data_IF_769185419021
#
_entry.id   IF_769185419021
#
_cell.length_a   1.000
_cell.length_b   1.000
_cell.length_c   1.000
_cell.angle_alpha   90.00
_cell.angle_beta   90.00
_cell.angle_gamma   90.00
#
_symmetry.space_group_name_H-M   'P 1'
#
loop_
_entity.id
_entity.type
_entity.pdbx_description
1 polymer ?
#
# COMPACT_ATOMS: atom_id res chain seq x y z
N UNK A 1 51.05 -55.50 -11.89
CA UNK A 1 51.08 -54.46 -11.19
C UNK A 1 49.65 -53.68 -11.27
N UNK A 2 49.14 -53.40 -9.87
CA UNK A 2 48.88 -53.56 -8.62
C UNK A 2 47.60 -53.58 -8.47
N UNK A 3 47.00 -54.74 -7.72
CA UNK A 3 46.21 -55.20 -6.60
C UNK A 3 44.57 -54.60 -7.09
N UNK A 4 43.73 -55.91 -7.19
CA UNK A 4 42.32 -56.22 -6.38
C UNK A 4 42.28 -56.03 -5.04
N UNK A 5 41.09 -55.10 -4.73
CA UNK A 5 40.12 -55.56 -3.44
C UNK A 5 39.24 -54.67 -3.15
N UNK A 6 38.17 -54.84 -2.56
CA UNK A 6 37.31 -56.45 -2.54
C UNK A 6 35.74 -55.98 -2.87
N UNK A 7 34.77 -56.14 -3.17
CA UNK A 7 33.41 -56.77 -2.83
C UNK A 7 32.88 -56.46 -1.56
N UNK A 8 31.90 -55.26 -1.16
CA UNK A 8 30.87 -56.25 -0.80
C UNK A 8 29.66 -55.47 -1.02
N UNK A 9 28.64 -56.11 -1.54
CA UNK A 9 26.92 -56.35 -1.80
C UNK A 9 26.45 -56.92 -0.53
N UNK A 10 25.39 -55.82 -0.15
CA UNK A 10 24.24 -56.44 0.90
C UNK A 10 23.76 -55.62 1.13
N UNK A 11 22.66 -54.90 1.59
CA UNK A 11 21.59 -54.96 0.78
C UNK A 11 20.11 -53.60 0.61
N UNK A 12 19.62 -53.62 0.03
CA UNK A 12 18.23 -53.51 -0.02
C UNK A 12 17.43 -51.96 1.21
N UNK A 13 17.03 -51.26 0.20
CA UNK A 13 15.73 -51.20 -0.58
C UNK A 13 15.78 -49.74 -1.49
N UNK A 14 15.24 -49.63 -2.67
CA UNK A 14 15.06 -48.45 -2.97
C UNK A 14 13.61 -47.55 -2.76
N UNK A 15 13.86 -46.40 -2.53
CA UNK A 15 13.22 -45.36 -3.06
C UNK A 15 14.29 -43.93 -3.04
N UNK A 16 13.19 -43.33 -4.45
CA UNK A 16 13.70 -42.47 -5.12
C UNK A 16 13.82 -41.07 -4.48
N UNK A 17 14.95 -41.13 -4.09
CA UNK A 17 15.81 -39.49 -3.41
C UNK A 17 15.87 -38.50 -4.31
N UNK A 18 14.47 -37.82 -5.21
CA UNK A 18 14.89 -36.67 -5.90
C UNK A 18 15.92 -35.85 -4.78
N UNK A 19 16.60 -35.01 -5.56
CA UNK A 19 17.74 -34.10 -5.03
C UNK A 19 16.56 -32.77 -5.13
N UNK A 20 16.53 -32.10 -3.74
CA UNK A 20 15.33 -30.92 -3.68
C UNK A 20 16.25 -30.06 -3.88
N UNK A 21 16.37 -29.35 -4.52
CA UNK A 21 17.10 -28.25 -5.11
C UNK A 21 15.64 -27.25 -3.90
N UNK A 22 16.97 -26.74 -2.89
CA UNK A 22 16.00 -25.75 -1.83
C UNK A 22 15.62 -24.11 -2.42
N UNK A 23 14.69 -24.23 -3.37
CA UNK A 23 14.04 -23.27 -4.31
C UNK A 23 13.51 -22.29 -3.39
N UNK A 24 14.15 -21.23 -2.19
CA UNK A 24 13.59 -20.10 -1.54
C UNK A 24 12.53 -19.09 -2.17
N UNK A 25 11.82 -19.52 -2.16
CA UNK A 25 10.66 -18.80 -2.76
C UNK A 25 10.26 -17.50 -1.66
N UNK A 26 11.38 -16.38 -2.02
CA UNK A 26 11.14 -14.40 -1.73
C UNK A 26 9.71 -14.56 -1.89
N UNK A 27 8.84 -14.23 -1.45
CA UNK A 27 7.53 -13.43 -1.72
C UNK A 27 7.78 -12.00 -2.95
N UNK A 28 7.01 -12.29 -4.18
CA UNK A 28 6.86 -11.17 -4.75
C UNK A 28 6.63 -9.72 -3.83
N UNK A 29 7.60 -8.73 -4.23
CA UNK A 29 6.61 -6.91 -3.66
C UNK A 29 6.00 -6.65 -4.27
N UNK A 30 5.12 -6.36 -3.85
CA UNK A 30 4.45 -5.02 -4.76
C UNK A 30 4.88 -4.13 -5.29
N UNK A 31 6.50 -3.99 -5.62
CA UNK A 31 6.93 -3.33 -6.62
C UNK A 31 8.05 -4.09 -7.32
N UNK A 32 8.24 -3.43 -8.51
CA UNK A 32 9.16 -3.97 -9.18
C UNK A 32 10.74 -4.12 -8.91
N UNK A 33 11.13 -3.25 -8.10
CA UNK A 33 12.74 -2.81 -7.74
C UNK A 33 12.65 -3.69 -6.59
N UNK A 34 12.01 -3.57 -5.46
CA UNK A 34 12.09 -4.91 -4.49
C UNK A 34 11.98 -5.95 -5.20
N UNK A 35 10.91 -6.81 -6.20
CA UNK A 35 11.39 -7.99 -6.79
C UNK A 35 12.80 -8.04 -7.57
N UNK A 36 13.36 -6.85 -8.15
CA UNK A 36 14.60 -6.89 -8.90
C UNK A 36 15.53 -7.12 -7.29
N UNK A 37 15.05 -6.99 -6.63
CA UNK A 37 16.23 -6.76 -5.66
C UNK A 37 16.35 -8.39 -4.45
N UNK A 38 14.85 -8.78 -4.84
CA UNK A 38 15.05 -10.32 -3.87
C UNK A 38 15.40 -11.09 -5.42
N UNK A 39 15.48 -11.11 -6.46
CA UNK A 39 16.16 -11.74 -7.32
C UNK A 39 17.36 -11.59 -7.35
N UNK A 40 18.36 -10.77 -7.14
CA UNK A 40 19.50 -10.48 -6.95
C UNK A 40 20.12 -11.64 -5.96
N UNK A 41 20.20 -12.18 -5.11
CA UNK A 41 20.06 -13.32 -3.72
C UNK A 41 21.33 -12.40 -3.11
N UNK A 42 21.26 -11.05 -3.00
CA UNK A 42 22.19 -10.28 -2.41
C UNK A 42 22.46 -10.80 -0.75
N UNK A 43 23.64 -11.12 -0.64
CA UNK A 43 24.41 -11.27 1.12
C UNK A 43 23.90 -10.45 1.94
N UNK A 44 24.37 -10.39 2.78
CA UNK A 44 23.72 -9.76 4.15
C UNK A 44 24.82 -8.67 4.24
N UNK A 45 24.51 -7.44 4.05
CA UNK A 45 25.04 -6.36 3.87
C UNK A 45 25.80 -5.87 5.45
N UNK A 46 27.13 -5.42 5.46
CA UNK A 46 27.96 -5.42 6.37
C UNK A 46 28.04 -4.31 6.38
N UNK A 47 27.37 -3.95 8.11
CA UNK A 47 27.74 -2.46 8.90
C UNK A 47 29.03 -2.03 9.35
N UNK A 48 30.04 -1.48 8.55
CA UNK A 48 31.25 -0.66 9.01
C UNK A 48 31.22 0.49 9.93
N UNK A 49 31.83 0.35 10.89
CA UNK A 49 32.03 1.40 12.48
C UNK A 49 33.09 2.42 11.66
N UNK A 50 32.92 3.74 11.19
CA UNK A 50 34.00 4.87 11.39
C UNK A 50 34.00 5.94 12.23
N UNK A 51 33.50 5.52 13.74
CA UNK A 51 32.58 6.67 14.59
C UNK A 51 33.85 7.90 14.33
N UNK A 52 33.86 9.13 14.32
CA UNK A 52 34.43 10.50 14.28
C UNK A 52 33.82 10.85 16.00
N UNK A 53 35.08 10.59 16.72
CA UNK A 53 34.41 11.28 17.90
C UNK A 53 34.49 12.77 17.73
N UNK A 54 34.83 13.98 17.05
CA UNK A 54 34.62 15.22 16.87
C UNK A 54 33.06 15.41 17.19
N UNK A 55 32.14 14.60 16.93
CA UNK A 55 30.47 14.83 16.50
C UNK A 55 30.14 14.92 18.35
N UNK A 56 29.16 16.01 18.68
CA UNK A 56 28.47 15.93 20.01
C UNK A 56 27.51 14.71 20.30
N UNK A 57 27.63 14.21 21.68
CA UNK A 57 26.81 13.30 21.92
C UNK A 57 25.69 13.92 22.89
N UNK A 58 24.82 14.50 22.34
CA UNK A 58 23.41 14.71 23.09
C UNK A 58 22.63 13.45 23.03
N UNK A 59 21.43 13.39 23.96
CA UNK A 59 21.13 12.44 24.45
C UNK A 59 19.59 12.64 23.48
N UNK A 60 19.05 11.74 23.17
CA UNK A 60 17.62 11.69 22.28
C UNK A 60 16.48 12.36 23.79
N UNK A 61 15.59 12.79 23.56
CA UNK A 61 14.53 13.52 24.63
C UNK A 61 13.71 12.33 25.51
N UNK A 62 13.72 10.84 25.08
CA UNK A 62 13.69 9.96 25.93
C UNK A 62 15.20 9.03 26.02
N UNK A 63 16.20 9.25 25.71
CA UNK A 63 17.23 8.79 26.11
C UNK A 63 17.28 7.40 24.76
N UNK A 64 16.53 7.54 24.37
CA UNK A 64 16.36 6.01 23.02
C UNK A 64 16.46 6.81 21.64
N UNK A 65 16.02 6.15 20.77
CA UNK A 65 15.55 6.44 19.43
C UNK A 65 14.18 5.92 19.50
N UNK A 66 13.38 6.69 18.73
CA UNK A 66 11.88 6.17 18.26
C UNK A 66 12.03 5.98 16.68
N UNK A 67 12.91 6.04 16.01
CA UNK A 67 12.63 5.16 14.12
C UNK A 67 14.22 6.07 13.96
N UNK A 68 13.83 5.81 12.57
CA UNK A 68 14.56 6.34 11.21
C UNK A 68 13.99 7.27 10.88
N UNK A 69 15.09 8.04 10.18
CA UNK A 69 14.73 9.26 8.71
C UNK A 69 15.50 8.63 8.00
N UNK A 70 15.13 8.32 6.93
CA UNK A 70 15.74 8.16 5.12
C UNK A 70 16.12 9.47 4.36
N UNK A 71 17.01 9.92 4.24
CA UNK A 71 17.82 10.66 3.52
C UNK A 71 18.34 10.72 1.99
N UNK A 72 18.86 11.85 1.34
CA UNK A 72 19.46 11.69 0.23
C UNK A 72 20.45 12.90 -0.28
N UNK A 73 21.53 13.16 -0.45
CA UNK A 73 22.46 13.52 -0.43
C UNK A 73 22.29 14.82 -1.23
N UNK A 74 21.09 15.05 -2.01
CA UNK A 74 20.86 15.64 -3.03
C UNK A 74 23.00 16.07 -4.15
N UNK A 75 23.53 15.72 -4.03
CA UNK A 75 24.83 15.65 -4.79
C UNK A 75 25.38 14.39 -5.67
N UNK A 76 24.67 14.30 -7.01
CA UNK A 76 24.78 13.67 -7.89
C UNK A 76 26.54 13.23 -8.46
N UNK A 77 27.55 14.07 -7.60
CA UNK A 77 29.11 13.82 -8.20
C UNK A 77 29.51 13.38 -6.74
N UNK A 78 29.09 13.28 -5.61
CA UNK A 78 30.11 13.12 -4.58
C UNK A 78 30.23 10.97 -4.23
N UNK A 79 31.23 10.82 -3.68
CA UNK A 79 31.53 9.57 -3.43
C UNK A 79 31.20 9.76 -2.01
N UNK A 80 30.84 8.72 -0.93
CA UNK A 80 30.56 8.50 -0.08
C UNK A 80 31.44 9.18 1.53
N UNK A 81 32.67 8.88 0.77
CA UNK A 81 33.55 9.70 1.47
C UNK A 81 34.39 11.12 1.54
N UNK A 82 33.76 11.57 0.40
CA UNK A 82 33.66 12.79 -0.16
C UNK A 82 32.31 13.59 1.13
N UNK A 83 31.03 13.12 0.94
CA UNK A 83 30.07 12.98 2.11
C UNK A 83 30.47 13.27 3.28
N UNK A 84 31.01 12.06 4.00
CA UNK A 84 31.61 12.59 5.36
C UNK A 84 33.04 13.03 5.79
N UNK A 85 33.65 13.36 4.41
CA UNK A 85 34.62 14.39 4.73
C UNK A 85 34.59 15.79 4.54
N UNK A 86 33.25 16.02 3.67
CA UNK A 86 32.45 17.23 4.04
C UNK A 86 32.17 16.97 5.27
N UNK A 87 31.17 16.74 5.82
CA UNK A 87 30.29 16.45 6.76
C UNK A 87 31.28 16.36 8.05
N UNK A 88 32.30 16.18 8.44
CA UNK A 88 33.14 15.90 9.41
C UNK A 88 33.33 17.43 9.84
N UNK A 89 33.99 18.17 8.76
CA UNK A 89 34.40 19.15 8.74
C UNK A 89 33.18 20.59 8.84
N UNK A 90 32.01 20.30 8.38
CA UNK A 90 30.48 21.17 8.77
C UNK A 90 29.83 20.70 9.91
N UNK A 91 30.56 19.69 10.52
CA UNK A 91 29.36 18.84 11.45
C UNK A 91 28.50 20.44 12.13
N UNK A 92 29.08 21.38 12.55
CA UNK A 92 27.98 22.37 13.16
C UNK A 92 27.19 23.01 12.78
N UNK A 93 26.64 22.85 11.31
CA UNK A 93 25.91 22.80 10.66
C UNK A 93 24.57 22.01 10.38
N UNK A 94 25.03 20.37 10.27
CA UNK A 94 24.16 19.16 10.08
C UNK A 94 25.66 17.92 10.06
N UNK A 95 25.14 17.14 10.38
CA UNK A 95 25.73 15.55 10.29
C UNK A 95 24.66 14.77 10.95
N UNK A 96 24.69 13.32 10.02
CA UNK A 96 23.80 12.28 10.33
C UNK A 96 25.06 11.30 10.72
N UNK A 97 24.10 9.94 11.61
CA UNK A 97 24.67 8.66 12.20
C UNK A 97 25.19 7.68 11.12
N UNK A 98 24.66 7.96 9.79
CA UNK A 98 25.34 6.44 8.38
C UNK A 98 25.50 7.25 7.20
N UNK A 99 26.06 7.00 6.41
CA UNK A 99 25.89 6.75 4.89
C UNK A 99 25.93 5.64 4.53
N UNK A 100 25.23 5.80 3.16
CA UNK A 100 25.16 4.33 3.22
C UNK A 100 25.11 4.63 1.28
N UNK A 101 25.65 3.84 0.39
CA UNK A 101 26.36 3.69 -1.30
C UNK A 101 25.63 1.97 -1.58
N UNK A 102 25.64 1.94 -2.93
CA UNK A 102 25.23 0.31 -3.82
C UNK A 102 26.12 -0.30 -2.89
N UNK A 103 27.87 -0.65 -2.31
CA UNK A 103 28.24 -1.35 -1.70
C UNK A 103 28.61 -1.31 -0.38
N UNK A 104 28.27 0.52 0.21
CA UNK A 104 28.45 0.03 1.39
C UNK A 104 27.39 0.89 2.61
N UNK A 105 27.68 0.69 3.95
CA UNK A 105 27.03 1.12 5.17
C UNK A 105 27.98 1.74 6.02
N UNK A 106 28.28 2.52 6.22
CA UNK A 106 28.99 3.24 7.31
C UNK A 106 28.57 4.56 8.16
N UNK A 107 28.80 3.70 9.62
CA UNK A 107 27.98 4.12 10.53
C UNK A 107 29.59 5.26 11.24
N UNK A 108 29.06 6.44 11.25
CA UNK A 108 30.21 7.70 11.32
C UNK A 108 29.92 8.62 12.75
N UNK A 109 28.57 8.16 13.34
CA UNK A 109 28.41 8.94 14.79
C UNK A 109 27.49 7.41 15.42
N UNK A 110 27.65 7.63 16.53
CA UNK A 110 27.05 6.71 17.61
C UNK A 110 25.28 6.98 17.56
N UNK A 111 24.68 5.73 17.21
CA UNK A 111 23.39 6.00 17.17
C UNK A 111 22.70 6.06 18.45
N UNK A 112 23.49 6.03 19.52
CA UNK A 112 22.91 6.00 20.69
C UNK A 112 22.32 7.36 21.46
N UNK A 113 23.30 8.46 20.71
CA UNK A 113 23.01 9.97 20.67
C UNK A 113 22.47 10.32 19.29
N UNK A 114 21.80 12.08 19.64
CA UNK A 114 21.00 12.52 17.95
C UNK A 114 21.82 12.48 17.15
N UNK A 115 21.60 12.99 16.30
CA UNK A 115 22.42 13.79 14.88
C UNK A 115 21.73 15.18 14.73
N UNK A 116 22.15 15.97 13.96
CA UNK A 116 21.35 16.94 13.67
C UNK A 116 21.34 16.87 11.74
N UNK A 117 20.38 15.87 11.40
CA UNK A 117 19.96 16.50 9.95
C UNK A 117 18.88 16.34 9.62
N UNK A 118 18.07 16.41 10.41
CA UNK A 118 15.91 16.78 10.03
C UNK A 118 15.53 17.41 10.97
N UNK A 119 15.86 18.49 11.68
CA UNK A 119 15.58 19.60 12.21
C UNK A 119 15.26 19.71 13.66
N UNK A 120 15.37 20.50 14.37
CA UNK A 120 14.94 20.26 15.90
C UNK A 120 14.13 19.33 16.70
N UNK A 121 13.11 19.32 16.10
CA UNK A 121 11.93 17.72 16.60
C UNK A 121 12.67 16.55 16.34
N UNK A 122 12.79 16.32 14.55
CA UNK A 122 13.46 15.04 14.46
C UNK A 122 14.70 14.55 14.82
N UNK A 123 15.82 15.19 15.22
CA UNK A 123 16.71 15.47 15.60
C UNK A 123 16.53 14.64 16.91
N UNK A 124 15.44 14.95 17.80
CA UNK A 124 15.66 14.74 19.33
C UNK A 124 14.83 13.13 19.21
N UNK A 125 14.31 12.67 18.63
CA UNK A 125 13.83 11.33 18.36
C UNK A 125 14.36 10.21 17.08
N UNK A 126 15.11 10.97 16.42
CA UNK A 126 15.73 9.72 14.84
C UNK A 126 16.68 9.24 14.57
N UNK A 127 17.37 8.45 14.39
CA UNK A 127 18.58 7.61 13.76
C UNK A 127 18.25 8.11 12.38
N UNK A 128 19.00 9.02 11.86
CA UNK A 128 19.37 9.28 10.33
C UNK A 128 20.49 8.82 9.62
N UNK A 129 20.42 8.58 8.43
CA UNK A 129 21.15 8.19 7.13
C UNK A 129 21.17 8.52 6.46
N UNK A 130 21.96 8.69 5.22
CA UNK A 130 22.22 9.75 3.90
C UNK A 130 22.56 8.64 2.97
N UNK A 131 21.36 8.58 1.92
CA UNK A 131 21.54 8.28 0.79
C UNK A 131 22.64 9.06 -0.51
N UNK A 132 23.36 8.30 -0.75
CA UNK A 132 24.78 8.68 -1.96
C UNK A 132 24.30 8.18 -3.25
N UNK A 133 24.11 9.38 -3.58
CA UNK A 133 23.06 8.98 -5.13
C UNK A 133 24.11 8.53 -6.05
N UNK A 134 23.36 7.27 -6.75
CA UNK A 134 24.28 6.19 -7.38
C UNK A 134 23.57 6.40 -9.00
N UNK A 135 24.89 5.83 -10.01
CA UNK A 135 24.04 6.32 -11.26
C UNK A 135 24.01 5.14 -12.18
N UNK A 136 23.56 4.18 -11.60
CA UNK A 136 23.48 2.64 -12.01
C UNK A 136 22.30 1.62 -11.39
N UNK A 137 21.58 1.27 -12.69
CA UNK A 137 20.48 0.10 -12.23
C UNK A 137 20.89 -0.59 -11.12
N UNK A 138 22.13 -1.38 -10.70
CA UNK A 138 22.56 -2.32 -10.00
C UNK A 138 23.10 -1.59 -8.87
N UNK A 139 23.45 -0.32 -8.38
CA UNK A 139 23.81 0.35 -7.47
C UNK A 139 22.84 0.61 -6.72
N UNK A 140 21.71 1.28 -7.43
CA UNK A 140 20.47 2.00 -7.09
C UNK A 140 19.88 0.80 -6.11
N UNK A 141 19.86 -0.45 -7.01
CA UNK A 141 18.94 -1.57 -6.37
C UNK A 141 19.70 -1.81 -5.01
N UNK A 142 20.90 -1.76 -5.12
CA UNK A 142 21.98 -2.38 -3.97
C UNK A 142 21.75 -1.36 -2.98
N UNK A 143 21.86 -0.27 -3.02
CA UNK A 143 21.73 0.86 -2.22
C UNK A 143 20.21 0.93 -1.17
N UNK A 144 18.89 0.86 -2.07
CA UNK A 144 18.10 0.60 -1.49
C UNK A 144 17.63 -0.61 -0.39
N UNK A 145 18.54 -1.88 -0.84
CA UNK A 145 18.52 -3.51 -0.26
C UNK A 145 19.60 -2.35 1.20
N UNK A 146 20.65 -2.12 0.93
CA UNK A 146 21.43 -1.57 2.09
C UNK A 146 21.14 -0.82 3.11
N UNK A 147 20.00 0.25 2.40
CA UNK A 147 19.28 1.46 3.12
C UNK A 147 18.31 0.62 4.13
N UNK A 148 17.35 -0.51 3.53
CA UNK A 148 16.50 -0.82 4.27
C UNK A 148 17.09 -2.12 4.86
N UNK A 149 18.29 -2.51 4.91
CA UNK A 149 18.72 -3.47 5.58
C UNK A 149 19.00 -2.87 7.16
N UNK A 150 20.18 -1.51 7.26
CA UNK A 150 20.69 -0.30 8.22
C UNK A 150 19.29 -0.49 8.64
N UNK A 151 17.99 0.10 8.31
CA UNK A 151 16.87 0.07 9.05
C UNK A 151 16.13 -0.79 9.66
N UNK A 152 16.28 -1.95 9.01
CA UNK A 152 15.44 -2.86 9.75
C UNK A 152 16.73 -3.57 11.16
N UNK A 153 17.76 -3.21 11.06
CA UNK A 153 18.85 -3.80 12.17
C UNK A 153 18.58 -2.56 13.19
N UNK A 154 18.41 -1.46 12.55
CA UNK A 154 18.28 0.02 13.54
C UNK A 154 17.49 -0.32 14.68
N UNK A 155 16.01 -0.49 13.48
CA UNK A 155 14.96 -0.48 14.21
C UNK A 155 14.96 -2.15 15.63
N UNK A 156 15.50 -2.75 15.15
CA UNK A 156 15.75 -4.29 16.12
C UNK A 156 16.56 -3.94 17.18
N UNK A 157 17.79 -3.25 16.88
CA UNK A 157 18.53 -3.04 17.89
C UNK A 157 17.42 -2.10 18.97
N UNK A 158 16.67 -0.93 18.93
CA UNK A 158 16.32 -0.36 19.54
C UNK A 158 14.88 -1.51 20.16
N UNK A 159 14.19 -2.31 19.53
CA UNK A 159 13.14 -2.79 19.93
C UNK A 159 11.82 -2.25 19.53
N UNK A 160 12.29 -1.68 18.02
CA UNK A 160 10.68 -1.05 17.35
C UNK A 160 10.83 -1.87 16.38
N UNK A 161 9.20 -1.96 15.96
CA UNK A 161 8.49 -2.36 14.68
C UNK A 161 8.53 -1.02 13.77
N UNK A 162 8.66 -2.13 12.22
CA UNK A 162 9.23 -1.02 11.44
C UNK A 162 7.62 -0.34 11.17
N UNK A 163 7.20 0.33 11.08
CA UNK A 163 5.87 1.35 10.34
C UNK A 163 5.81 2.77 9.83
N UNK A 164 5.37 2.91 9.45
CA UNK A 164 5.45 4.00 7.66
C UNK A 164 4.91 5.28 9.11
N UNK A 165 6.15 6.35 8.68
CA UNK A 165 5.31 7.40 9.50
C UNK A 165 5.55 7.71 10.89
N UNK A 166 5.86 6.36 11.78
CA UNK A 166 6.73 6.51 13.09
C UNK A 166 7.50 6.28 13.38
N UNK A 167 7.83 4.89 13.10
CA UNK A 167 9.48 4.61 13.25
C UNK A 167 10.58 4.93 11.94
N UNK A 168 10.00 4.92 10.70
CA UNK A 168 10.23 5.12 9.71
C UNK A 168 9.63 6.32 8.85
N UNK A 169 10.45 7.31 8.33
CA UNK A 169 10.07 8.49 7.85
C UNK A 169 11.37 8.93 7.11
N UNK A 170 10.57 9.35 5.94
CA UNK A 170 11.77 10.31 5.05
C UNK A 170 11.94 11.79 5.80
N UNK A 171 12.78 12.46 5.26
CA UNK A 171 12.75 14.02 5.62
C UNK A 171 11.48 14.83 4.84
N UNK A 172 10.95 14.24 4.12
CA UNK A 172 9.81 14.87 3.36
C UNK A 172 8.59 14.71 4.32
N UNK A 173 8.24 13.42 5.15
CA UNK A 173 7.53 13.15 6.03
C UNK A 173 8.23 13.54 7.19
N UNK A 174 9.49 14.06 7.63
CA UNK A 174 9.49 14.98 9.02
C UNK A 174 8.85 16.42 8.60
N UNK A 175 9.48 16.82 7.43
CA UNK A 175 8.72 18.49 7.07
C UNK A 175 7.37 18.38 6.96
N UNK A 176 6.54 17.55 6.76
CA UNK A 176 5.02 17.47 6.36
C UNK A 176 4.31 17.50 7.78
N UNK A 177 4.91 16.65 8.79
CA UNK A 177 4.14 15.77 10.08
C UNK A 177 4.87 16.68 11.17
N UNK A 178 5.92 16.52 11.44
CA UNK A 178 6.56 17.58 12.41
C UNK A 178 7.05 18.66 12.87
N UNK A 179 7.35 19.47 11.14
CA UNK A 179 8.05 20.61 10.82
C UNK A 179 9.45 20.60 11.27
N UNK A 180 9.70 22.01 11.47
CA UNK A 180 11.34 21.99 11.36
C UNK A 180 12.02 22.15 10.83
N UNK A 181 11.74 21.63 9.83
CA UNK A 181 12.54 21.73 7.90
C UNK A 181 11.81 21.51 7.21
N UNK A 182 12.12 21.66 5.89
CA UNK A 182 11.67 21.99 4.29
C UNK A 182 11.93 21.18 3.77
N UNK A 183 12.75 19.91 3.82
CA UNK A 183 13.37 19.21 3.03
C UNK A 183 12.24 18.85 2.33
N UNK A 184 12.89 17.53 1.21
CA UNK A 184 12.01 16.73 0.47
C UNK A 184 12.60 15.35 -0.01
N UNK A 185 13.15 15.24 0.32
CA UNK A 185 14.24 14.12 0.26
C UNK A 185 13.43 12.90 0.85
N UNK A 186 13.93 11.35 0.20
CA UNK A 186 14.65 10.87 -0.80
C UNK A 186 13.89 10.82 -2.00
N UNK A 187 12.77 11.76 -2.45
CA UNK A 187 11.26 11.48 -3.10
C UNK A 187 11.63 11.57 -4.59
N UNK A 188 12.43 12.68 -4.57
CA UNK A 188 13.05 13.36 -6.34
C UNK A 188 13.85 12.16 -7.11
N UNK A 189 14.82 12.12 -6.22
CA UNK A 189 16.14 10.97 -6.30
C UNK A 189 15.68 9.65 -6.73
N UNK A 190 14.45 9.10 -5.62
CA UNK A 190 14.26 7.61 -5.90
C UNK A 190 13.18 7.91 -6.92
N UNK A 191 12.33 8.75 -7.59
CA UNK A 191 11.13 8.77 -8.25
C UNK A 191 12.10 8.95 -9.47
N UNK A 192 13.30 9.92 -9.54
CA UNK A 192 14.21 9.65 -10.82
C UNK A 192 14.77 8.47 -11.07
N UNK A 193 15.33 7.78 -10.56
CA UNK A 193 16.14 6.31 -10.40
C UNK A 193 15.16 5.53 -10.76
N UNK A 194 14.21 5.45 -10.06
CA UNK A 194 12.90 4.42 -10.55
C UNK A 194 12.56 4.31 -11.81
N UNK A 195 12.81 5.22 -12.20
CA UNK A 195 11.90 5.97 -13.69
C UNK A 195 12.88 5.61 -14.91
N UNK A 196 14.17 5.88 -14.62
CA UNK A 196 15.01 5.70 -15.44
C UNK A 196 15.60 4.70 -15.45
N UNK A 197 16.07 3.59 -14.54
CA UNK A 197 16.52 1.90 -14.34
C UNK A 197 15.86 1.18 -14.35
N UNK A 198 14.13 1.33 -14.29
CA UNK A 198 13.44 0.37 -13.94
C UNK A 198 12.20 0.66 -14.59
N UNK A 199 11.83 2.19 -14.96
CA UNK A 199 10.77 2.23 -15.52
C UNK A 199 9.01 2.23 -14.47
N UNK A 200 9.61 2.28 -13.71
CA UNK A 200 8.36 2.28 -12.52
C UNK A 200 8.84 3.82 -11.62
N UNK A 201 7.86 3.58 -10.31
CA UNK A 201 8.34 4.33 -9.15
C UNK A 201 8.98 3.66 -7.50
N UNK A 202 9.38 4.58 -6.94
CA UNK A 202 10.02 4.16 -5.71
C UNK A 202 9.54 4.99 -4.81
N UNK A 203 8.93 4.86 -3.64
CA UNK A 203 8.39 5.66 -2.39
C UNK A 203 8.61 5.06 -1.38
N UNK A 204 8.56 5.59 -0.07
CA UNK A 204 8.87 5.18 1.35
C UNK A 204 8.00 4.20 1.48
N UNK A 205 7.21 3.90 1.29
CA UNK A 205 5.88 2.66 1.05
C UNK A 205 6.99 1.42 0.98
N UNK A 206 7.48 1.63 -0.88
CA UNK A 206 7.89 0.51 -1.00
C UNK A 206 9.48 0.29 -0.42
N UNK A 207 9.74 1.39 0.08
CA UNK A 207 11.26 0.97 1.40
C UNK A 207 10.75 0.44 2.22
N UNK A 208 9.60 1.22 3.06
CA UNK A 208 9.20 0.02 4.11
C UNK A 208 9.00 -1.11 3.88
N UNK A 209 8.39 -1.55 2.67
CA UNK A 209 7.73 -3.05 2.64
C UNK A 209 9.25 -3.64 2.34
N UNK A 210 10.47 -3.91 2.17
CA UNK A 210 11.84 -3.80 1.99
C UNK A 210 12.02 -3.79 3.24
N UNK A 211 12.13 -3.02 4.06
CA UNK A 211 12.68 -2.82 5.59
C UNK A 211 11.58 -3.65 6.56
N UNK A 212 10.24 -4.27 5.84
CA UNK A 212 9.25 -5.37 6.57
C UNK A 212 10.69 -6.28 6.36
N UNK A 213 10.60 -6.53 4.90
CA UNK A 213 11.17 -8.53 4.54
C UNK A 213 12.60 -8.49 4.97
N UNK A 214 13.45 -7.37 5.18
CA UNK A 214 14.92 -7.77 5.94
C UNK A 214 14.70 -7.81 7.48
N UNK A 215 13.71 -6.76 8.12
CA UNK A 215 13.26 -7.05 9.36
C UNK A 215 12.57 -8.29 9.93
N UNK A 216 12.01 -8.95 8.86
CA UNK A 216 11.84 -10.79 9.13
C UNK A 216 12.79 -11.89 8.70
N UNK A 217 13.47 -11.44 7.57
CA UNK A 217 14.80 -12.14 7.95
C UNK A 217 15.62 -12.10 9.09
N UNK A 218 15.90 -11.13 9.57
CA UNK A 218 16.57 -10.52 10.55
C UNK A 218 15.86 -11.20 11.94
N UNK A 219 14.69 -11.82 12.02
CA UNK A 219 13.97 -12.72 12.51
C UNK A 219 14.52 -14.11 12.49
N UNK A 220 14.92 -14.40 11.64
CA UNK A 220 14.59 -16.05 11.29
C UNK A 220 16.09 -16.75 10.77
N UNK A 221 17.41 -15.89 12.00
CA UNK A 221 18.81 -16.55 11.53
C UNK A 221 19.01 -16.39 13.40
N UNK A 222 18.54 -17.78 13.55
CA UNK A 222 19.11 -18.48 14.89
C UNK A 222 20.38 -19.18 14.54
N UNK A 223 21.67 -18.53 14.77
CA UNK A 223 23.15 -18.68 14.42
C UNK A 223 24.11 -17.81 15.09
N UNK A 224 24.38 -18.36 16.11
CA UNK A 224 25.01 -17.24 17.53
C UNK A 224 26.28 -16.45 16.85
N UNK A 225 26.67 -15.89 17.90
CA UNK A 225 27.63 -14.74 17.56
C UNK A 225 27.40 -13.86 19.25
N UNK A 226 27.74 -14.59 20.32
CA UNK A 226 28.42 -14.21 21.62
C UNK A 226 28.16 -13.12 21.84
N UNK A 227 27.47 -12.79 22.94
CA UNK A 227 28.11 -12.62 24.21
C UNK A 227 27.15 -12.50 25.46
N UNK A 228 27.19 -13.39 26.75
CA UNK A 228 26.64 -13.43 27.77
C UNK A 228 25.67 -12.81 28.24
N UNK A 229 24.47 -13.05 29.07
CA UNK A 229 24.45 -13.65 30.13
C UNK A 229 23.30 -14.12 30.62
N UNK A 230 23.01 -15.13 31.93
CA UNK A 230 22.35 -15.85 32.45
C UNK A 230 21.05 -15.60 32.52
N UNK A 231 19.57 -16.03 32.66
CA UNK A 231 19.17 -17.72 33.38
C UNK A 231 18.09 -17.79 32.56
N UNK A 232 17.59 -19.02 32.85
CA UNK A 232 16.63 -20.04 32.86
C UNK A 232 15.17 -19.87 32.97
N UNK A 233 14.35 -20.91 31.80
CA UNK A 233 13.72 -21.74 32.23
C UNK A 233 12.53 -22.62 31.13
N UNK A 234 12.42 -23.61 30.98
CA UNK A 234 11.52 -24.62 30.75
C UNK A 234 10.58 -23.94 29.67
N UNK A 235 10.69 -25.19 28.64
CA UNK A 235 9.48 -26.22 28.17
C UNK A 235 8.24 -25.49 28.18
N UNK A 236 7.79 -25.98 26.38
CA UNK A 236 6.94 -27.18 26.01
C UNK A 236 6.45 -26.70 24.59
N UNK A 237 6.69 -27.63 23.44
CA UNK A 237 5.89 -28.27 22.52
C UNK A 237 5.39 -27.28 21.45
N UNK A 238 5.48 -27.65 20.02
CA UNK A 238 4.92 -28.80 19.11
C UNK A 238 3.64 -28.30 19.04
N UNK A 239 2.85 -28.26 17.15
CA UNK A 239 3.68 -28.83 16.13
C UNK A 239 3.11 -28.59 14.83
N UNK A 240 3.54 -28.59 13.71
CA UNK A 240 3.09 -28.50 12.05
C UNK A 240 1.56 -28.89 11.75
N UNK A 241 1.11 -28.32 10.78
CA UNK A 241 1.16 -28.60 9.65
C UNK A 241 0.87 -27.82 8.39
N UNK A 242 1.62 -27.28 7.31
CA UNK A 242 1.60 -27.33 5.86
C UNK A 242 -0.09 -28.14 5.12
N UNK A 243 -0.35 -26.90 4.00
CA UNK A 243 -0.74 -27.69 3.31
C UNK A 243 -0.84 -26.92 2.01
N UNK A 244 -0.31 -27.00 0.76
CA UNK A 244 -0.39 -26.18 -0.23
C UNK A 244 -0.84 -26.42 -1.80
N UNK A 245 -1.20 -25.93 -2.20
CA UNK A 245 -1.43 -26.16 -3.90
C UNK A 245 -2.21 -25.06 -4.62
N UNK A 246 -1.95 -24.43 -5.85
CA UNK A 246 -0.98 -24.71 -6.86
C UNK A 246 -1.26 -24.09 -7.99
N UNK A 247 0.12 -23.30 -8.34
CA UNK A 247 -0.13 -22.37 -9.72
C UNK A 247 -0.40 -22.60 -10.78
N UNK A 248 -0.85 -21.96 -11.63
CA UNK A 248 -0.47 -21.77 -13.08
C UNK A 248 -0.83 -20.28 -13.89
N UNK A 249 0.31 -19.84 -14.80
CA UNK A 249 1.31 -19.36 -15.78
C UNK A 249 0.22 -18.91 -16.49
N UNK A 250 0.39 -17.41 -16.98
CA UNK A 250 0.63 -16.96 -17.92
C UNK A 250 0.80 -15.11 -18.28
N UNK A 251 1.17 -14.97 -18.94
CA UNK A 251 2.07 -13.53 -19.79
C UNK A 251 0.94 -13.10 -20.06
N UNK A 252 0.82 -11.33 -20.33
CA UNK A 252 -0.13 -10.66 -20.59
C UNK A 252 0.13 -8.94 -21.06
N UNK A 253 0.55 -8.83 -22.66
CA UNK A 253 0.68 -8.24 -22.98
C UNK A 253 -0.05 -6.79 -22.71
N UNK A 254 0.23 -5.09 -22.99
CA UNK A 254 -0.99 -4.45 -23.05
C UNK A 254 -1.56 -3.79 -23.92
N UNK A 255 -2.63 -3.98 -23.23
CA UNK A 255 -3.98 -3.70 -23.80
C UNK A 255 -4.40 -2.69 -23.48
N UNK A 256 -5.50 -1.42 -23.72
CA UNK A 256 -5.95 -0.28 -23.23
C UNK A 256 -7.44 -0.89 -22.75
N UNK A 257 -7.77 -1.25 -21.85
CA UNK A 257 -9.03 -1.49 -21.08
C UNK A 257 -10.21 -0.81 -21.84
N UNK A 258 -10.96 -0.66 -21.90
CA UNK A 258 -12.08 -0.36 -22.51
C UNK A 258 -12.86 -0.39 -21.12
N UNK A 259 -13.63 0.96 -20.84
CA UNK A 259 -14.05 0.99 -19.83
C UNK A 259 -15.51 1.26 -20.06
N UNK A 260 -17.06 0.98 -19.43
CA UNK A 260 -18.02 1.75 -19.85
C UNK A 260 -17.89 2.29 -18.69
N UNK A 261 -18.45 3.80 -18.44
CA UNK A 261 -19.26 4.77 -17.33
C UNK A 261 -20.26 4.97 -17.36
N UNK A 262 -21.16 4.75 -16.38
CA UNK A 262 -22.38 4.85 -15.65
C UNK A 262 -22.52 5.87 -14.56
N UNK A 263 -23.18 6.97 -15.01
CA UNK A 263 -23.28 8.31 -13.87
C UNK A 263 -24.11 8.35 -13.08
N UNK A 264 -23.80 8.42 -11.51
CA UNK A 264 -24.71 8.33 -10.58
C UNK A 264 -25.60 9.72 -10.61
N UNK A 265 -26.44 10.25 -9.60
CA UNK A 265 -26.77 11.55 -9.20
C UNK A 265 -26.12 12.67 -8.00
N UNK A 266 -24.91 12.45 -8.43
CA UNK A 266 -23.83 13.05 -7.44
C UNK A 266 -23.72 12.85 -5.86
N UNK A 267 -24.86 12.28 -5.54
CA UNK A 267 -25.29 12.51 -4.04
C UNK A 267 -25.59 11.19 -3.82
N UNK A 268 -25.45 10.11 -4.01
CA UNK A 268 -25.08 8.52 -3.76
C UNK A 268 -23.91 8.31 -2.85
N UNK A 269 -24.12 7.21 -1.86
CA UNK A 269 -23.31 7.15 -0.67
C UNK A 269 -22.94 5.77 -0.82
N UNK A 270 -21.87 5.35 -0.32
CA UNK A 270 -21.38 4.09 0.09
C UNK A 270 -20.67 4.30 1.51
N UNK A 271 -19.94 3.13 2.49
CA UNK A 271 -19.25 2.72 2.86
C UNK A 271 -17.86 1.82 2.55
N UNK A 272 -16.53 2.54 2.80
CA UNK A 272 -15.41 1.93 2.91
C UNK A 272 -15.66 0.80 3.48
N UNK A 273 -15.57 -0.41 2.87
CA UNK A 273 -14.93 -1.45 3.72
C UNK A 273 -14.12 -1.87 4.32
N UNK A 274 -13.95 -2.57 5.76
CA UNK A 274 -13.03 -2.74 7.03
C UNK A 274 -11.16 -2.97 6.20
N UNK A 275 -11.85 -4.10 4.79
CA UNK A 275 -10.68 -4.30 4.28
C UNK A 275 -10.14 -3.51 2.92
N UNK A 276 -10.80 -2.54 3.06
CA UNK A 276 -10.69 -1.20 1.70
C UNK A 276 -9.63 -1.49 1.24
N UNK A 277 -8.20 -1.04 2.33
CA UNK A 277 -6.71 -1.36 2.03
C UNK A 277 -6.23 -2.43 1.31
N UNK A 278 -6.64 -3.58 1.03
CA UNK A 278 -7.07 -4.73 0.06
C UNK A 278 -7.15 -4.38 -1.32
N UNK A 279 -6.99 -3.07 -1.84
CA UNK A 279 -7.23 -2.66 -3.08
C UNK A 279 -6.56 -1.18 -2.61
N UNK A 280 -6.30 -0.18 -4.05
CA UNK A 280 -5.52 1.10 -3.85
C UNK A 280 -6.52 1.95 -4.59
N UNK A 281 -6.31 3.50 -4.21
CA UNK A 281 -7.02 4.34 -4.70
C UNK A 281 -6.59 5.06 -6.17
N UNK A 282 -6.90 5.49 -6.68
CA UNK A 282 -6.61 5.67 -8.19
C UNK A 282 -6.88 6.94 -8.59
N UNK A 283 -6.15 7.92 -9.58
CA UNK A 283 -7.10 9.23 -10.03
C UNK A 283 -7.74 8.87 -11.28
N UNK A 284 -7.56 7.55 -12.03
CA UNK A 284 -8.76 7.09 -13.54
C UNK A 284 -8.81 5.66 -12.70
N UNK A 285 -9.98 4.54 -13.73
CA UNK A 285 -10.15 3.69 -13.06
C UNK A 285 -8.67 2.96 -13.68
N UNK A 286 -8.34 1.79 -12.70
CA UNK A 286 -6.88 1.44 -12.34
C UNK A 286 -6.66 0.45 -14.61
N UNK A 287 -5.72 1.56 -15.08
CA UNK A 287 -5.30 0.54 -16.39
C UNK A 287 -6.11 0.92 -17.47
N UNK A 288 -6.62 2.19 -17.46
CA UNK A 288 -7.09 3.16 -18.60
C UNK A 288 -5.74 4.29 -18.45
N UNK A 289 -5.74 5.11 -19.78
CA UNK A 289 -5.12 6.41 -19.69
C UNK A 289 -5.02 7.20 -19.03
N UNK A 290 -3.79 8.08 -18.74
CA UNK A 290 -3.64 8.79 -17.45
C UNK A 290 -4.00 8.47 -15.66
N UNK A 291 -3.97 6.46 -16.05
CA UNK A 291 -4.19 5.77 -14.72
C UNK A 291 -2.87 5.98 -13.94
N UNK A 292 -3.12 7.01 -12.54
CA UNK A 292 -2.13 6.26 -11.96
C UNK A 292 -2.39 6.28 -10.41
N UNK A 293 -1.94 5.51 -9.69
CA UNK A 293 -2.16 4.94 -8.36
C UNK A 293 -1.97 6.36 -7.42
N UNK A 294 -2.93 6.32 -6.80
CA UNK A 294 -2.72 7.66 -5.74
C UNK A 294 -2.12 7.09 -4.28
N UNK A 295 -3.33 6.03 -4.08
CA UNK A 295 -2.80 5.03 -2.74
C UNK A 295 -3.41 5.94 -1.52
N UNK A 296 -3.97 5.13 -0.45
CA UNK A 296 -4.80 5.65 0.67
C UNK A 296 -4.18 6.41 1.79
N UNK A 297 -3.08 5.85 1.90
CA UNK A 297 -1.63 6.90 2.17
C UNK A 297 -1.64 8.33 2.34
N UNK A 298 -1.88 8.62 0.92
CA UNK A 298 -1.96 10.31 0.65
C UNK A 298 -3.11 11.01 1.04
N UNK A 299 -3.84 9.99 1.40
CA UNK A 299 -5.16 10.49 1.61
C UNK A 299 -5.84 10.44 3.22
N UNK A 300 -4.70 9.92 4.38
CA UNK A 300 -5.32 9.51 5.56
C UNK A 300 -5.78 10.59 6.60
N UNK A 301 -6.74 10.32 7.54
CA UNK A 301 -6.44 9.50 9.05
C UNK A 301 -7.15 8.24 8.35
N UNK A 302 -7.28 6.88 9.09
CA UNK A 302 -7.81 5.43 9.07
C UNK A 302 -9.53 5.83 8.47
N UNK A 303 -9.98 5.93 7.38
CA UNK A 303 -11.33 5.58 6.90
C UNK A 303 -12.13 4.25 6.61
N UNK A 304 -11.33 3.35 7.99
CA UNK A 304 -12.47 2.01 7.96
C UNK A 304 -13.72 2.34 7.96
N UNK A 305 -14.92 2.11 7.44
CA UNK A 305 -16.29 2.14 7.61
C UNK A 305 -16.60 3.99 7.27
N UNK A 306 -15.77 4.69 6.53
CA UNK A 306 -16.22 6.31 6.52
C UNK A 306 -17.44 6.19 5.52
N UNK A 307 -18.50 7.23 5.43
CA UNK A 307 -18.91 7.61 4.55
C UNK A 307 -18.53 7.88 3.35
N UNK A 308 -18.21 7.86 2.47
CA UNK A 308 -18.35 8.63 0.58
C UNK A 308 -19.22 8.72 0.37
N UNK A 309 -19.09 9.67 -0.40
CA UNK A 309 -19.97 9.81 -2.06
C UNK A 309 -19.50 9.53 -3.29
N UNK A 310 -20.15 8.79 -3.95
CA UNK A 310 -19.99 7.81 -5.46
C UNK A 310 -20.96 8.84 -6.40
N UNK A 311 -20.48 8.97 -7.62
CA UNK A 311 -20.63 9.55 -8.42
C UNK A 311 -20.16 9.09 -9.60
N UNK A 312 -19.74 8.18 -9.44
CA UNK A 312 -19.27 7.31 -10.99
C UNK A 312 -19.09 5.57 -10.83
N UNK A 313 -19.51 5.04 -12.04
CA UNK A 313 -19.47 3.44 -11.51
C UNK A 313 -18.76 3.37 -13.27
N UNK A 314 -17.39 2.81 -13.22
CA UNK A 314 -16.59 2.28 -14.02
C UNK A 314 -16.80 0.75 -14.40
N UNK A 315 -17.33 -0.32 -15.25
CA UNK A 315 -16.96 -1.77 -15.73
C UNK A 315 -15.86 -1.69 -16.82
N UNK A 316 -15.06 -2.38 -16.33
CA UNK A 316 -13.68 -2.53 -17.27
C UNK A 316 -14.47 -3.95 -18.58
N UNK A 317 -14.02 -3.82 -19.57
CA UNK A 317 -14.06 -4.84 -20.27
C UNK A 317 -13.30 -6.27 -19.33
N UNK A 318 -13.94 -7.35 -19.33
CA UNK A 318 -13.25 -8.36 -18.52
C UNK A 318 -13.95 -8.27 -16.96
N UNK A 319 -14.93 -7.60 -16.58
CA UNK A 319 -15.85 -7.72 -15.52
C UNK A 319 -15.20 -6.56 -14.32
N UNK A 320 -14.03 -6.26 -13.84
CA UNK A 320 -13.79 -5.93 -12.91
C UNK A 320 -14.76 -3.94 -12.48
N UNK A 321 -15.51 -3.92 -11.73
CA UNK A 321 -16.12 -2.66 -11.70
C UNK A 321 -15.54 -1.76 -10.34
N UNK A 322 -15.42 -0.58 -10.43
CA UNK A 322 -14.46 0.60 -10.26
C UNK A 322 -15.64 1.97 -10.05
N UNK A 323 -15.74 2.21 -8.56
CA UNK A 323 -16.17 3.47 -8.32
C UNK A 323 -15.73 5.02 -8.04
N UNK A 324 -16.08 5.71 -8.55
CA UNK A 324 -15.59 7.33 -8.43
C UNK A 324 -16.11 8.01 -6.87
N UNK A 325 -15.32 8.08 -6.00
CA UNK A 325 -15.38 8.99 -4.70
C UNK A 325 -14.57 9.65 -4.08
N UNK A 326 -15.53 10.27 -3.38
CA UNK A 326 -14.89 11.89 -2.83
C UNK A 326 -15.58 11.84 -0.85
N UNK A 327 -14.80 12.16 -0.33
CA UNK A 327 -14.92 11.93 0.85
C UNK A 327 -15.68 13.36 1.83
N UNK A 328 -16.66 14.00 0.67
CA UNK A 328 -17.13 15.02 1.23
C UNK A 328 -18.04 15.23 0.12
N UNK A 329 -19.42 15.86 0.33
CA UNK A 329 -20.53 15.73 -0.33
C UNK A 329 -20.24 16.81 -1.63
N UNK A 330 -19.50 17.82 -1.54
CA UNK A 330 -18.84 18.96 -2.75
C UNK A 330 -17.58 18.91 -2.69
N UNK A 331 -16.77 17.71 -2.40
CA UNK A 331 -15.50 17.76 -2.91
C UNK A 331 -15.14 18.13 -4.26
N UNK A 332 -14.28 18.27 -4.94
CA UNK A 332 -13.80 19.08 -6.09
C UNK A 332 -12.40 17.66 -6.23
N UNK A 333 -11.99 17.05 -5.22
CA UNK A 333 -11.04 15.97 -5.23
C UNK A 333 -11.72 14.67 -5.29
N UNK A 334 -11.68 13.73 -6.04
CA UNK A 334 -11.98 12.91 -6.50
C UNK A 334 -11.35 11.51 -7.22
N UNK A 335 -11.41 10.13 -6.47
CA UNK A 335 -10.26 8.83 -6.73
C UNK A 335 -11.24 7.94 -7.21
N UNK A 336 -11.25 7.12 -7.60
CA UNK A 336 -11.36 5.84 -8.55
C UNK A 336 -10.85 4.77 -7.41
N UNK A 337 -11.97 4.01 -7.27
CA UNK A 337 -11.68 2.33 -6.12
C UNK A 337 -12.26 1.82 -6.71
N UNK A 338 -11.70 0.16 -6.62
CA UNK A 338 -12.68 -1.14 -6.92
C UNK A 338 -13.43 -1.48 -6.41
N UNK A 339 -14.22 -2.08 -7.03
CA UNK A 339 -15.96 -2.36 -5.92
C UNK A 339 -15.84 -2.69 -4.76
N UNK A 340 -14.98 -3.64 -4.52
CA UNK A 340 -14.47 -4.18 -3.00
C UNK A 340 -14.32 -3.74 -2.08
N UNK A 341 -13.97 -2.49 -2.27
CA UNK A 341 -12.82 -0.92 -1.27
C UNK A 341 -14.91 -0.90 -0.79
N UNK A 342 -15.90 -0.89 -1.28
CA UNK A 342 -16.88 -0.50 -0.62
C UNK A 342 -18.17 -1.18 -0.16
N UNK A 343 -18.93 -1.05 0.57
CA UNK A 343 -20.04 -1.63 0.91
C UNK A 343 -21.33 -0.59 0.76
N UNK A 344 -21.91 -0.78 -0.30
CA UNK A 344 -23.07 0.12 -0.48
C UNK A 344 -24.41 -0.77 0.35
N UNK A 345 -24.74 0.05 0.60
CA UNK A 345 -26.39 -0.47 1.31
C UNK A 345 -26.73 -1.60 0.12
N UNK A 346 -27.34 -2.91 1.05
CA UNK A 346 -28.01 -3.77 0.10
C UNK A 346 -28.78 -3.44 -0.15
N UNK A 347 -29.61 -4.26 -1.28
CA UNK A 347 -30.61 -4.12 -2.03
C UNK A 347 -31.94 -5.27 -2.25
N UNK A 348 -32.37 -6.04 -2.01
CA UNK A 348 -32.93 -7.11 -2.31
C UNK A 348 -33.89 -7.15 -3.57
N UNK A 349 -34.25 -7.47 -4.58
CA UNK A 349 -35.16 -7.19 -5.42
C UNK A 349 -35.86 -8.47 -5.71
N UNK A 350 -37.18 -8.39 -5.71
CA UNK A 350 -38.19 -9.53 -6.33
C UNK A 350 -39.03 -9.34 -7.13
N UNK A 351 -39.94 -10.57 -7.56
CA UNK A 351 -40.95 -9.79 -8.68
C UNK A 351 -41.64 -9.48 -7.84
N UNK A 352 -42.78 -8.55 -8.73
CA UNK A 352 -43.65 -8.06 -8.18
C UNK A 352 -44.98 -7.53 -9.52
N UNK A 353 -46.02 -7.58 -9.47
CA UNK A 353 -47.49 -7.47 -10.56
C UNK A 353 -48.28 -6.50 -9.86
N UNK A 354 -49.01 -5.83 -10.48
CA UNK A 354 -49.85 -4.63 -10.21
C UNK A 354 -49.86 -3.57 -11.08
N UNK A 355 -50.89 -2.63 -10.39
CA UNK A 355 -50.58 -1.25 -10.80
C UNK A 355 -50.52 0.00 -9.56
N UNK A 356 -50.14 1.02 -9.89
CA UNK A 356 -49.98 2.16 -8.98
C UNK A 356 -50.39 3.14 -9.33
N UNK A 357 -51.06 4.06 -8.79
CA UNK A 357 -50.74 6.03 -9.10
C UNK A 357 -49.50 6.78 -9.02
N UNK A 358 -48.86 7.47 -9.69
CA UNK A 358 -47.99 8.18 -9.01
C UNK A 358 -48.51 9.55 -8.42
N UNK A 359 -47.74 9.82 -6.86
CA UNK A 359 -48.08 10.78 -6.75
C UNK A 359 -47.97 11.88 -7.27
N UNK A 360 -48.82 12.49 -7.66
CA UNK A 360 -48.00 13.83 -8.41
C UNK A 360 -48.34 15.34 -7.57
N UNK A 361 -48.88 15.22 -6.60
CA UNK A 361 -49.21 16.43 -5.40
C UNK A 361 -47.55 17.02 -4.68
N UNK A 362 -46.15 15.88 -4.93
CA UNK A 362 -45.26 16.82 -5.00
C UNK A 362 -44.51 16.01 -6.01
N UNK A 363 -43.79 16.70 -6.58
CA UNK A 363 -43.05 16.49 -7.81
C UNK A 363 -41.96 15.80 -7.42
N UNK A 364 -41.66 14.20 -7.26
CA UNK A 364 -41.22 13.59 -6.76
C UNK A 364 -39.57 12.89 -8.13
N UNK A 365 -38.95 12.48 -7.80
CA UNK A 365 -37.55 12.13 -8.54
C UNK A 365 -38.13 11.01 -8.77
N UNK A 366 -37.91 10.29 -10.08
CA UNK A 366 -38.24 9.07 -10.35
C UNK A 366 -36.94 8.10 -11.11
N UNK A 367 -36.19 7.11 -11.14
CA UNK A 367 -34.95 7.07 -11.33
C UNK A 367 -34.60 5.39 -12.59
N UNK A 368 -33.30 5.43 -12.59
CA UNK A 368 -33.39 4.40 -13.14
C UNK A 368 -32.35 2.91 -12.82
N UNK A 369 -32.53 3.61 -11.27
CA UNK A 369 -32.34 2.01 -10.82
C UNK A 369 -32.79 2.33 -9.09
N UNK A 370 -32.58 1.86 -8.56
CA UNK A 370 -32.74 2.23 -6.76
C UNK A 370 -31.90 2.82 -6.31
N UNK A 371 -32.22 3.67 -5.80
CA UNK A 371 -30.93 5.39 -5.26
C UNK A 371 -29.88 4.39 -3.82
N UNK A 372 -28.94 4.65 -4.11
CA UNK A 372 -27.46 4.06 -3.40
C UNK A 372 -27.61 3.19 -3.76
N UNK A 373 -28.14 2.42 -4.80
CA UNK A 373 -27.47 0.60 -5.37
C UNK A 373 -26.28 1.12 -5.84
N UNK A 374 -25.57 -0.82 -5.72
CA UNK A 374 -24.31 -0.49 -6.36
C UNK A 374 -24.19 -0.02 -8.09
N UNK A 375 -25.44 -0.37 -8.80
CA UNK A 375 -25.65 0.06 -10.24
C UNK A 375 -25.64 1.84 -10.39
N UNK A 376 -25.65 2.29 -8.80
CA UNK A 376 -25.87 4.13 -9.38
C UNK A 376 -27.07 4.61 -9.95
N UNK A 377 -28.09 5.69 -8.91
CA UNK A 377 -28.98 6.04 -9.95
C UNK A 377 -28.79 7.67 -10.36
N UNK A 378 -29.85 7.64 -11.39
CA UNK A 378 -30.24 8.82 -12.07
C UNK A 378 -31.40 9.04 -12.02
N UNK A 379 -31.76 10.50 -11.80
CA UNK A 379 -32.93 10.76 -12.09
C UNK A 379 -33.27 10.83 -13.32
N UNK A 380 -34.55 10.17 -13.70
CA UNK A 380 -34.61 10.05 -15.37
C UNK A 380 -36.13 10.61 -16.10
N UNK A 381 -37.03 11.46 -14.69
CA UNK A 381 -37.99 11.79 -14.87
C UNK A 381 -38.72 11.82 -13.33
N UNK A 382 -39.84 12.30 -13.53
CA UNK A 382 -40.48 13.35 -11.90
C UNK A 382 -41.79 12.93 -12.09
N UNK A 383 -42.59 12.63 -10.56
CA UNK A 383 -44.05 12.05 -10.91
C UNK A 383 -44.96 13.15 -11.50
N UNK A 384 -44.52 14.48 -11.28
CA UNK A 384 -45.37 15.68 -12.42
C UNK A 384 -45.11 15.54 -13.56
N UNK A 385 -44.61 14.43 -14.43
CA UNK A 385 -44.23 14.59 -16.00
C UNK A 385 -45.47 13.69 -16.29
N UNK A 386 -45.80 13.49 -15.22
CA UNK A 386 -47.35 12.19 -15.81
C UNK A 386 -48.24 12.86 -15.35
N UNK A 387 -49.93 12.42 -16.05
CA UNK A 387 -50.82 12.81 -15.76
C UNK A 387 -51.19 12.21 -14.33
N UNK A 388 -51.97 12.88 -13.40
CA UNK A 388 -52.23 12.73 -12.36
C UNK A 388 -52.95 12.02 -11.84
N UNK A 389 -53.39 11.10 -13.09
CA UNK A 389 -54.66 9.86 -13.16
C UNK A 389 -54.22 9.17 -14.06
N UNK A 390 -52.40 9.00 -13.78
CA UNK A 390 -51.94 7.80 -14.54
C UNK A 390 -51.59 6.93 -13.53
N UNK A 391 -52.51 5.60 -14.06
CA UNK A 391 -51.92 4.04 -14.00
C UNK A 391 -51.02 3.95 -14.06
N UNK A 392 -49.73 3.21 -13.58
CA UNK A 392 -48.75 2.50 -13.80
C UNK A 392 -48.41 1.29 -13.22
N UNK A 393 -47.91 0.45 -14.63
CA UNK A 393 -47.29 -0.96 -14.28
C UNK A 393 -46.82 -1.56 -13.29
N UNK A 394 -46.54 -2.16 -12.51
CA UNK A 394 -45.56 -2.61 -11.41
C UNK A 394 -44.81 -3.90 -11.73
N UNK A 395 -43.59 -3.81 -11.93
CA UNK A 395 -43.25 -6.10 -12.65
C UNK A 395 -42.04 -6.03 -11.31
N UNK A 396 -41.73 -4.92 -10.60
CA UNK A 396 -40.20 -5.62 -9.69
C UNK A 396 -40.54 -4.71 -8.45
N UNK A 397 -40.31 -5.48 -7.17
CA UNK A 397 -39.80 -4.86 -5.76
C UNK A 397 -38.48 -4.76 -6.03
N UNK A 398 -38.14 -3.34 -4.57
CA UNK A 398 -36.47 -3.19 -4.42
C UNK A 398 -37.10 -2.96 -2.43
N UNK A 399 -36.42 -3.79 -2.22
CA UNK A 399 -36.08 -3.17 -0.30
C UNK A 399 -34.84 -2.99 0.20
N UNK A 400 -35.01 -1.44 0.39
CA UNK A 400 -33.56 -1.55 0.92
C UNK A 400 -33.09 -1.54 2.34
N UNK A 401 -32.88 -2.80 3.06
CA UNK A 401 -32.64 -2.66 4.31
C UNK A 401 -32.16 -1.66 5.44
N UNK A 402 -30.94 -1.13 4.42
CA UNK A 402 -30.55 -0.34 5.69
C UNK A 402 -31.48 1.37 5.81
N UNK A 403 -32.25 1.38 5.42
CA UNK A 403 -33.28 2.65 5.43
C UNK A 403 -34.89 1.97 5.39
N UNK A 404 -34.92 1.03 5.31
CA UNK A 404 -36.29 0.10 5.37
C UNK A 404 -37.36 0.87 4.21
N UNK A 405 -36.81 1.49 3.28
CA UNK A 405 -37.01 2.29 1.97
C UNK A 405 -38.02 1.00 1.08
N UNK A 406 -39.15 0.73 0.71
CA UNK A 406 -39.66 -0.07 -0.23
C UNK A 406 -39.56 0.89 -1.59
N UNK A 407 -39.06 0.37 -2.55
CA UNK A 407 -39.27 0.75 -3.95
C UNK A 407 -40.02 0.20 -4.99
N UNK A 408 -40.62 0.38 -6.03
CA UNK A 408 -41.08 -0.73 -6.89
C UNK A 408 -40.85 -0.14 -8.73
N UNK A 409 -40.70 -1.12 -9.28
CA UNK A 409 -39.96 -0.69 -10.65
C UNK A 409 -41.63 -0.29 -11.85
N UNK A 410 -41.80 0.56 -11.79
CA UNK A 410 -43.02 1.29 -12.74
C UNK A 410 -42.66 0.93 -14.85
N UNK A 411 -43.41 0.45 -14.86
CA UNK A 411 -43.59 -0.21 -16.53
C UNK A 411 -44.36 1.63 -17.16
N UNK A 412 -43.75 2.53 -18.07
CA UNK A 412 -44.36 3.57 -18.50
C UNK A 412 -44.19 3.48 -19.90
N UNK A 413 -44.84 3.07 -20.57
CA UNK A 413 -45.01 3.10 -22.16
C UNK A 413 -43.70 2.71 -22.97
N UNK A 414 -43.31 1.64 -22.30
CA UNK A 414 -41.94 0.81 -22.26
C UNK A 414 -40.72 1.29 -21.67
N UNK A 415 -41.03 2.00 -20.89
CA UNK A 415 -39.95 2.80 -20.25
C UNK A 415 -40.10 2.15 -18.70
N UNK A 416 -38.95 1.83 -18.11
CA UNK A 416 -38.47 1.67 -16.94
C UNK A 416 -38.14 2.78 -15.69
N UNK A 417 -39.22 2.40 -14.43
CA UNK A 417 -38.48 3.71 -13.09
C UNK A 417 -38.77 3.26 -12.17
N UNK A 418 -37.84 3.74 -11.13
CA UNK A 418 -37.84 3.20 -9.13
C UNK A 418 -37.98 4.39 -9.09
N UNK A 419 -39.17 3.85 -8.53
CA UNK A 419 -39.60 5.08 -7.48
C UNK A 419 -39.92 4.60 -6.23
N UNK A 420 -39.95 5.57 -5.12
CA UNK A 420 -39.96 5.03 -3.75
C UNK A 420 -41.87 4.80 -3.40
N UNK A 421 -42.13 3.80 -2.73
CA UNK A 421 -43.34 3.28 -2.37
C UNK A 421 -44.33 4.74 -1.69
N UNK A 422 -43.42 5.90 -0.97
CA UNK A 422 -44.34 7.00 -0.93
C UNK A 422 -44.57 7.83 -1.64
N UNK A 423 -44.27 7.61 -3.28
CA UNK A 423 -44.27 8.27 -3.99
C UNK A 423 -45.43 7.65 -5.01
N UNK A 424 -45.85 6.46 -4.65
CA UNK A 424 -46.80 5.59 -5.02
C UNK A 424 -47.89 5.71 -4.28
N UNK A 425 -49.61 6.14 -4.71
CA UNK A 425 -50.61 5.25 -3.93
C UNK A 425 -50.45 3.25 -4.94
N UNK A 426 -50.75 2.56 -4.41
CA UNK A 426 -50.79 1.06 -4.82
C UNK A 426 -52.14 0.81 -4.96
N UNK A 427 -52.28 0.02 -5.90
CA UNK A 427 -54.07 -0.55 -5.86
C UNK A 427 -54.31 -1.47 -5.56
#
# INVERSE_FOLDING_TARGET
>A
MKKWQHWVIRGIALTAGCAGIVLSTTPASANRINDYIASQNYGTPTITKSIWSGFPKNKYRYGKPEGVVVHETANPNSTIYNEIAYMQRNYQSAFVHTFVDGSRIINIANPNYLSWGAGPVANQRYVQFEQVEVHSKGAFAAELNNAAYYTAYTLKQYGLTPKRYTTVLSHHDVSNRLGGTNHSDPDQYWSTNARSFFGTTYTMTDFVNLVNTQYAQLSGTTTDSSSSDSSSDANSSSNTNTSNTGSSSAQHTNTTSAVTYNHGYNNETARLAQNYTNWTVYNHVKGTKGAYKIGWGRLSADHRGTKVYVDSRGVKRGGSTWYRIRFSKNSGYKYWVYSKTLNFPSVTYSDASGSAKLNTTQNAPLYNHVLNSKYLSKVTAHTQDFSSDASVQVNKKGYKASDGSTWYRLVVAGKTYWAKSTSLTMD
#
